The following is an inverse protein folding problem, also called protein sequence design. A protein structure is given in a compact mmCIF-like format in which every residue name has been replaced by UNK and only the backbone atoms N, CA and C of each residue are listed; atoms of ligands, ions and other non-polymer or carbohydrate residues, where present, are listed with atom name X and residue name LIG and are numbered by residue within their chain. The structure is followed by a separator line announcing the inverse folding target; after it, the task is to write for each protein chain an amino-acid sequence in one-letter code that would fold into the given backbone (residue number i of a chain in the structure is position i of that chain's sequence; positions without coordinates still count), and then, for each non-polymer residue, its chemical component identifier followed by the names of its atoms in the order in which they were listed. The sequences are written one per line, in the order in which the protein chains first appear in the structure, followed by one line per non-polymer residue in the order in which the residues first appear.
data_IF_580906423474
#
_entry.id   IF_580906423474
#
_cell.length_a   1.000
_cell.length_b   1.000
_cell.length_c   1.000
_cell.angle_alpha   90.00
_cell.angle_beta   90.00
_cell.angle_gamma   90.00
#
_symmetry.space_group_name_H-M   'P 1'
#
loop_
_entity.id
_entity.type
_entity.pdbx_description
1 polymer ?
#
# COMPACT_ATOMS: atom_id res chain seq x y z
N UNK A 1 12.02 0.03 34.92
CA UNK A 1 11.66 -1.03 34.98
C UNK A 1 11.07 -2.37 34.00
N UNK A 2 11.25 -1.72 33.10
CA UNK A 2 10.42 -1.82 31.53
C UNK A 2 11.06 -2.87 30.83
N UNK A 3 12.83 -2.92 30.39
CA UNK A 3 13.26 -3.42 29.55
C UNK A 3 13.87 -4.67 29.59
N UNK A 4 14.05 -5.56 31.04
CA UNK A 4 14.65 -6.43 31.37
C UNK A 4 13.76 -7.79 31.11
N UNK A 5 12.49 -7.45 30.65
CA UNK A 5 11.70 -8.42 30.30
C UNK A 5 11.09 -8.96 28.90
N UNK A 6 11.38 -8.25 28.33
CA UNK A 6 11.41 -8.62 26.47
C UNK A 6 12.72 -9.50 25.63
N UNK A 7 13.83 -9.28 26.80
CA UNK A 7 15.04 -10.33 27.04
C UNK A 7 15.15 -11.60 27.10
N UNK A 8 14.25 -11.89 28.22
CA UNK A 8 13.72 -13.74 29.08
C UNK A 8 13.51 -14.29 28.10
N UNK A 9 12.29 -13.59 27.13
CA UNK A 9 11.75 -14.45 26.48
C UNK A 9 12.01 -15.52 25.48
N UNK A 10 13.32 -15.41 24.67
CA UNK A 10 13.60 -16.49 23.77
C UNK A 10 14.85 -16.83 24.37
N UNK A 11 15.05 -17.36 25.33
CA UNK A 11 15.53 -18.72 26.08
C UNK A 11 15.11 -20.10 26.96
N UNK A 12 13.84 -19.78 26.13
CA UNK A 12 13.36 -21.15 26.86
C UNK A 12 13.93 -22.39 26.44
N UNK A 13 14.56 -23.00 27.35
CA UNK A 13 14.81 -24.35 27.21
C UNK A 13 13.82 -25.80 26.10
N UNK A 14 14.41 -26.30 25.25
CA UNK A 14 14.10 -27.27 24.61
C UNK A 14 12.83 -28.12 25.42
N UNK A 15 13.35 -28.44 26.72
CA UNK A 15 12.41 -29.18 27.58
C UNK A 15 11.35 -28.50 28.12
N UNK A 16 11.36 -27.14 28.11
CA UNK A 16 10.07 -26.27 28.40
C UNK A 16 9.28 -26.18 27.14
N UNK A 17 9.88 -26.15 26.34
CA UNK A 17 9.20 -26.09 24.97
C UNK A 17 8.47 -27.44 25.07
N UNK A 18 8.96 -28.02 25.31
CA UNK A 18 8.35 -29.67 25.20
C UNK A 18 7.45 -29.99 25.81
N UNK A 19 7.40 -29.84 27.11
CA UNK A 19 6.48 -29.70 28.03
C UNK A 19 5.42 -28.92 27.92
N UNK A 20 5.47 -27.24 27.48
CA UNK A 20 3.94 -26.76 27.18
C UNK A 20 3.65 -27.31 25.48
N UNK A 21 4.21 -27.72 24.72
CA UNK A 21 3.86 -28.42 23.33
C UNK A 21 2.86 -29.34 23.77
N UNK A 22 3.11 -30.60 25.03
CA UNK A 22 2.46 -31.46 25.51
C UNK A 22 1.50 -30.98 25.92
N UNK A 23 1.40 -29.87 27.47
CA UNK A 23 -0.02 -29.37 28.16
C UNK A 23 -1.04 -29.16 26.82
N UNK A 24 -0.56 -27.98 26.16
CA UNK A 24 -1.34 -27.89 25.27
C UNK A 24 -2.03 -29.28 24.39
N UNK A 25 -1.21 -30.20 23.80
CA UNK A 25 -1.98 -30.99 22.71
C UNK A 25 -3.11 -31.67 24.28
N UNK A 26 -2.49 -31.78 25.24
CA UNK A 26 -3.51 -32.17 26.09
C UNK A 26 -4.75 -31.66 26.71
N UNK A 27 -4.62 -30.21 26.41
CA UNK A 27 -5.69 -29.39 26.90
C UNK A 27 -6.89 -29.39 25.34
N UNK A 28 -6.06 -28.96 24.22
CA UNK A 28 -6.80 -28.76 22.95
C UNK A 28 -6.65 -29.68 21.92
N UNK A 29 -5.69 -30.32 22.48
CA UNK A 29 -5.63 -30.98 20.43
C UNK A 29 -4.37 -30.96 20.05
N UNK A 30 -3.95 -30.95 18.58
CA UNK A 30 -2.87 -31.27 17.95
C UNK A 30 -3.09 -29.89 17.20
N UNK A 31 -4.20 -29.33 16.94
CA UNK A 31 -4.55 -28.31 15.99
C UNK A 31 -5.30 -27.46 16.75
N UNK A 32 -5.00 -26.02 17.45
CA UNK A 32 -5.09 -24.85 17.93
C UNK A 32 -5.20 -23.17 17.53
N UNK A 33 -6.26 -22.63 17.87
CA UNK A 33 -5.83 -21.27 17.59
C UNK A 33 -5.52 -20.29 18.46
N UNK A 34 -5.30 -19.06 17.51
CA UNK A 34 -4.78 -18.07 18.62
C UNK A 34 -5.28 -17.59 19.63
N UNK A 35 -6.96 -17.86 19.83
CA UNK A 35 -7.54 -17.44 21.17
C UNK A 35 -7.26 -18.50 22.31
N UNK A 36 -7.23 -19.36 21.84
CA UNK A 36 -6.82 -21.02 22.79
C UNK A 36 -5.24 -20.86 23.30
N UNK A 37 -4.55 -20.15 22.96
CA UNK A 37 -3.27 -20.29 22.74
C UNK A 37 -3.02 -19.00 23.80
N UNK A 38 -3.78 -17.78 23.82
CA UNK A 38 -3.83 -16.77 24.80
C UNK A 38 -4.45 -17.09 26.01
N UNK A 39 -5.86 -17.88 26.28
CA UNK A 39 -6.00 -18.56 27.09
C UNK A 39 -4.97 -19.17 27.66
N UNK A 40 -4.61 -20.18 27.20
CA UNK A 40 -3.32 -21.01 27.78
C UNK A 40 -2.58 -20.04 28.58
N UNK A 41 -2.09 -19.16 28.05
CA UNK A 41 -0.98 -18.65 28.90
C UNK A 41 -1.69 -17.51 29.87
N UNK A 42 -2.75 -17.25 29.86
CA UNK A 42 -3.54 -16.19 30.83
C UNK A 42 -4.15 -17.34 31.97
N UNK A 43 -4.15 -18.42 31.78
CA UNK A 43 -4.31 -19.55 32.90
C UNK A 43 -2.57 -19.83 33.64
N UNK A 44 -1.91 -19.25 33.30
CA UNK A 44 -0.19 -19.20 33.69
C UNK A 44 0.17 -21.05 33.43
N UNK A 45 -0.32 -21.91 32.28
CA UNK A 45 -0.02 -22.76 31.99
C UNK A 45 1.38 -22.59 31.28
N UNK A 46 2.02 -21.94 30.56
CA UNK A 46 3.20 -21.96 30.03
C UNK A 46 3.38 -20.46 29.39
N UNK A 47 4.66 -20.15 28.72
CA UNK A 47 4.59 -19.60 27.49
C UNK A 47 4.46 -20.14 25.72
N UNK A 48 3.02 -19.23 25.04
CA UNK A 48 3.24 -20.12 23.88
C UNK A 48 3.78 -19.68 22.27
N UNK A 49 4.78 -18.03 22.99
CA UNK A 49 5.27 -17.44 21.94
C UNK A 49 6.19 -17.98 21.25
N UNK A 50 6.86 -19.53 20.91
CA UNK A 50 7.60 -20.32 20.28
C UNK A 50 6.59 -20.98 19.10
N UNK A 51 4.96 -21.75 19.23
CA UNK A 51 4.20 -21.79 18.82
C UNK A 51 3.69 -21.08 17.80
N UNK A 52 3.17 -20.04 17.82
CA UNK A 52 2.79 -19.08 16.75
C UNK A 52 4.46 -19.05 16.00
N UNK A 53 5.83 -18.79 16.32
CA UNK A 53 6.48 -18.89 15.05
C UNK A 53 6.83 -19.90 14.61
N UNK A 54 6.40 -20.96 15.31
CA UNK A 54 6.84 -22.44 14.76
C UNK A 54 6.11 -22.92 14.05
N UNK A 55 4.96 -23.29 14.59
CA UNK A 55 3.70 -24.13 14.16
C UNK A 55 2.46 -23.80 13.37
N UNK A 56 3.23 -22.93 12.82
CA UNK A 56 1.50 -21.91 12.17
C UNK A 56 0.81 -22.69 11.03
N UNK A 57 -0.36 -23.42 10.78
CA UNK A 57 -0.95 -24.01 9.43
C UNK A 57 -2.12 -23.03 9.01
N UNK A 58 -1.98 -22.24 9.61
CA UNK A 58 -3.28 -21.20 8.72
C UNK A 58 -3.52 -20.11 9.13
N UNK A 59 -4.34 -19.32 9.02
CA UNK A 59 -4.65 -17.26 9.75
C UNK A 59 -4.87 -17.90 11.25
N UNK A 60 -4.62 -17.31 12.08
CA UNK A 60 -4.84 -17.92 13.55
C UNK A 60 -5.45 -19.57 13.87
N UNK A 61 -4.59 -20.10 13.37
CA UNK A 61 -4.49 -22.01 13.46
C UNK A 61 -2.91 -22.52 13.40
N UNK A 62 -3.11 -23.44 14.05
CA UNK A 62 -1.31 -23.77 14.69
C UNK A 62 -1.52 -25.50 14.85
N UNK A 63 -0.64 -26.16 14.12
CA UNK A 63 -0.60 -27.19 14.38
C UNK A 63 0.60 -27.94 15.11
N UNK A 64 0.12 -28.73 16.15
CA UNK A 64 1.17 -28.96 16.96
C UNK A 64 1.44 -30.20 17.04
N UNK A 65 2.97 -30.59 16.61
CA UNK A 65 3.85 -31.83 16.79
C UNK A 65 3.54 -32.25 18.23
N UNK A 66 3.87 -33.91 18.50
CA UNK A 66 4.21 -34.60 19.43
C UNK A 66 5.21 -34.35 20.19
N UNK A 67 5.99 -34.33 19.23
CA UNK A 67 7.71 -33.76 19.42
C UNK A 67 8.19 -32.47 18.90
N UNK A 68 8.65 -31.79 19.90
CA UNK A 68 9.41 -30.48 20.15
C UNK A 68 10.66 -30.84 19.25
N UNK A 69 11.13 -30.34 18.08
CA UNK A 69 11.98 -30.30 17.01
C UNK A 69 13.20 -28.87 16.99
N UNK A 70 14.27 -29.59 17.69
CA UNK A 70 15.06 -27.96 17.68
C UNK A 70 15.59 -27.61 16.32
N UNK A 71 16.10 -28.54 15.90
CA UNK A 71 16.59 -28.25 14.49
C UNK A 71 15.33 -26.83 13.48
N UNK A 72 14.22 -27.33 13.33
CA UNK A 72 13.04 -26.56 13.24
C UNK A 72 13.56 -24.86 13.24
N UNK A 73 13.58 -24.85 14.84
CA UNK A 73 13.70 -23.27 15.15
C UNK A 73 15.16 -22.52 14.75
N UNK A 74 16.18 -23.75 14.71
CA UNK A 74 17.40 -23.45 14.61
C UNK A 74 17.62 -23.05 12.74
N UNK A 75 16.64 -23.66 11.77
CA UNK A 75 16.66 -23.52 10.49
C UNK A 75 16.32 -22.09 10.01
N UNK A 76 14.97 -21.79 10.73
CA UNK A 76 14.45 -20.48 10.52
C UNK A 76 14.76 -19.43 10.86
N UNK A 77 16.00 -19.57 11.77
CA UNK A 77 16.86 -18.48 11.91
C UNK A 77 17.99 -18.22 10.99
N UNK A 78 18.01 -18.64 10.08
CA UNK A 78 19.48 -19.13 9.47
C UNK A 78 18.69 -18.41 7.53
N UNK A 79 17.26 -18.98 7.64
CA UNK A 79 17.06 -18.71 6.10
C UNK A 79 16.49 -17.40 5.92
N UNK A 80 17.16 -16.81 6.31
CA UNK A 80 17.00 -15.46 5.52
C UNK A 80 17.34 -15.35 3.79
N UNK A 81 16.64 -15.81 2.66
CA UNK A 81 16.50 -15.51 1.23
C UNK A 81 17.62 -14.10 0.94
N UNK A 82 18.84 -14.15 0.50
CA UNK A 82 19.56 -13.25 -0.33
C UNK A 82 18.71 -13.20 -1.63
N UNK A 83 18.45 -12.45 -1.64
CA UNK A 83 17.77 -11.59 -3.19
C UNK A 83 19.11 -11.63 -4.15
N UNK A 84 18.88 -12.63 -5.42
CA UNK A 84 19.66 -13.13 -6.05
C UNK A 84 18.68 -12.13 -6.94
N UNK A 85 19.67 -11.19 -7.50
CA UNK A 85 19.18 -10.36 -8.21
C UNK A 85 19.19 -11.22 -9.60
N UNK A 86 18.18 -11.44 -10.57
CA UNK A 86 17.57 -11.49 -12.27
C UNK A 86 17.87 -10.19 -13.23
N UNK A 87 18.32 -10.60 -14.52
CA UNK A 87 18.24 -8.81 -15.44
C UNK A 87 17.37 -8.79 -15.62
N UNK A 88 17.17 -6.88 -15.80
CA UNK A 88 16.10 -6.27 -15.90
C UNK A 88 15.63 -6.70 -17.39
N UNK A 89 14.79 -7.13 -17.77
CA UNK A 89 13.87 -7.04 -19.05
C UNK A 89 13.56 -5.71 -19.31
N UNK A 90 13.59 -4.70 -20.11
CA UNK A 90 13.02 -3.64 -20.20
C UNK A 90 11.86 -3.62 -20.89
N UNK A 91 10.62 -3.42 -20.21
CA UNK A 91 9.49 -3.22 -21.62
C UNK A 91 9.23 -1.53 -21.04
N UNK A 92 9.22 -0.96 -22.13
CA UNK A 92 8.82 0.55 -22.10
C UNK A 92 7.52 0.33 -22.40
N UNK A 93 6.42 0.72 -20.97
CA UNK A 93 5.59 0.78 -20.02
C UNK A 93 4.90 2.65 -20.53
N UNK A 94 3.66 2.81 -21.33
CA UNK A 94 3.59 3.85 -21.57
C UNK A 94 2.98 4.68 -19.82
N UNK A 95 3.58 5.82 -19.64
CA UNK A 95 3.56 6.71 -18.44
C UNK A 95 2.05 6.30 -17.63
N UNK A 96 2.23 5.40 -16.28
CA UNK A 96 1.68 5.74 -15.39
C UNK A 96 1.93 6.81 -14.73
N UNK A 97 0.69 7.70 -14.12
CA UNK A 97 0.68 8.98 -13.44
C UNK A 97 1.71 8.93 -12.44
N UNK A 98 2.93 9.48 -12.06
CA UNK A 98 4.17 9.34 -11.56
C UNK A 98 3.49 9.09 -10.06
N UNK A 99 4.03 7.87 -9.41
CA UNK A 99 4.98 7.49 -8.34
C UNK A 99 6.39 8.22 -8.56
N UNK A 100 6.55 9.21 -8.48
CA UNK A 100 7.80 9.78 -9.03
C UNK A 100 8.87 9.51 -7.49
N UNK A 101 9.97 8.07 -7.80
CA UNK A 101 11.16 8.25 -7.57
C UNK A 101 11.55 9.65 -7.60
N UNK A 102 11.86 10.46 -6.60
CA UNK A 102 13.05 11.10 -6.25
C UNK A 102 13.80 11.12 -6.92
N UNK A 103 13.79 12.01 -8.02
CA UNK A 103 15.23 11.80 -8.94
C UNK A 103 16.73 11.50 -8.28
N UNK A 104 17.51 10.53 -7.97
CA UNK A 104 18.82 10.25 -7.10
C UNK A 104 19.64 11.61 -7.37
N UNK A 105 19.56 12.76 -7.98
CA UNK A 105 20.13 13.71 -8.72
C UNK A 105 18.93 14.81 -7.90
N UNK A 106 17.87 15.09 -6.91
CA UNK A 106 17.18 15.64 -6.11
C UNK A 106 17.78 16.22 -4.68
N UNK A 107 18.77 15.39 -4.35
CA UNK A 107 19.09 15.83 -2.59
C UNK A 107 19.67 17.11 -2.92
N UNK A 108 19.24 18.01 -1.43
CA UNK A 108 19.67 19.09 -0.92
C UNK A 108 20.93 18.80 -0.14
N UNK A 109 22.09 18.73 -0.62
CA UNK A 109 23.40 18.39 0.12
C UNK A 109 24.38 19.53 0.11
N UNK A 110 24.75 19.54 0.68
CA UNK A 110 26.33 20.84 1.16
C UNK A 110 27.13 20.58 2.27
N UNK A 111 28.45 20.89 2.10
CA UNK A 111 29.74 20.94 2.47
C UNK A 111 29.52 21.55 3.71
N UNK A 112 29.52 20.93 5.30
CA UNK A 112 29.61 21.80 6.20
C UNK A 112 31.32 21.86 6.61
N UNK A 113 32.05 22.77 6.76
CA UNK A 113 33.45 23.36 7.05
C UNK A 113 33.16 23.45 8.91
N UNK A 114 33.78 23.54 9.63
CA UNK A 114 33.99 23.21 10.89
C UNK A 114 34.26 24.78 11.61
N UNK A 115 34.78 25.33 10.78
CA UNK A 115 34.49 26.78 10.75
C UNK A 115 33.28 27.64 10.45
N UNK A 116 32.31 27.10 9.88
CA UNK A 116 30.68 27.74 9.55
C UNK A 116 30.33 28.47 10.86
N UNK A 117 29.61 29.14 11.07
CA UNK A 117 28.50 29.47 11.52
C UNK A 117 27.33 28.89 11.60
N UNK A 118 26.92 28.84 12.61
CA UNK A 118 25.36 28.21 13.11
C UNK A 118 24.14 29.38 12.11
N UNK A 119 24.83 30.78 11.98
CA UNK A 119 23.88 31.60 11.15
C UNK A 119 23.99 31.58 9.43
N UNK A 120 25.26 31.33 9.15
CA UNK A 120 26.02 30.71 8.12
C UNK A 120 25.26 29.96 7.36
N UNK A 121 25.25 28.72 8.01
CA UNK A 121 24.60 27.03 7.41
C UNK A 121 23.34 27.65 7.76
N UNK A 122 22.44 28.04 8.49
CA UNK A 122 21.36 28.31 8.26
C UNK A 122 20.64 29.28 6.33
N UNK A 123 21.21 30.07 6.79
CA UNK A 123 21.47 31.29 5.62
C UNK A 123 21.93 30.27 3.70
N UNK A 124 22.36 29.46 4.27
CA UNK A 124 22.98 28.47 2.74
C UNK A 124 21.39 27.59 3.05
N UNK A 125 21.00 26.94 3.87
CA UNK A 125 20.27 25.81 3.88
C UNK A 125 18.89 27.05 3.26
N UNK A 126 18.19 27.74 3.29
CA UNK A 126 17.58 29.14 2.93
C UNK A 126 17.28 29.04 1.45
N UNK A 127 18.79 29.70 1.10
CA UNK A 127 18.96 29.62 -0.49
C UNK A 127 18.86 28.45 -1.13
N UNK A 128 19.65 27.22 -0.13
CA UNK A 128 19.31 26.13 -1.77
C UNK A 128 17.81 25.29 -1.32
N UNK A 129 17.24 25.91 -0.16
CA UNK A 129 15.80 25.00 -0.72
C UNK A 129 14.84 26.49 -1.35
N UNK A 130 15.21 27.54 -1.53
CA UNK A 130 14.65 28.70 -2.08
C UNK A 130 14.65 28.43 -3.91
N UNK A 131 16.25 28.07 -3.83
CA UNK A 131 16.58 27.73 -5.57
C UNK A 131 15.87 26.15 -5.98
N UNK A 132 15.90 25.14 -5.32
CA UNK A 132 15.35 23.63 -5.00
C UNK A 132 13.95 23.30 -5.71
N UNK A 133 13.55 23.34 -6.74
CA UNK A 133 12.19 23.05 -6.94
C UNK A 133 12.11 21.09 -6.84
N UNK A 134 12.88 20.56 -6.56
CA UNK A 134 13.21 18.86 -6.49
C UNK A 134 12.26 17.89 -5.61
N UNK A 135 11.76 18.65 -4.09
CA UNK A 135 11.19 18.08 -3.29
C UNK A 135 9.79 18.51 -3.15
N UNK A 136 9.56 19.83 -3.28
CA UNK A 136 8.53 20.39 -2.71
C UNK A 136 8.02 20.79 -4.41
N UNK A 137 7.33 20.51 -4.98
CA UNK A 137 6.29 21.16 -6.11
C UNK A 137 4.46 21.12 -5.54
N UNK A 138 4.11 22.03 -6.45
CA UNK A 138 2.48 21.63 -7.18
C UNK A 138 2.01 20.50 -7.58
N UNK A 139 1.44 19.92 -6.82
CA UNK A 139 1.02 18.32 -7.78
C UNK A 139 0.07 18.47 -8.33
N UNK A 140 -0.06 17.97 -9.75
CA UNK A 140 -0.78 18.10 -10.99
C UNK A 140 -2.42 17.56 -10.49
N UNK A 141 -3.34 18.43 -10.70
CA UNK A 141 -4.56 18.30 -10.72
C UNK A 141 -4.85 17.20 -11.52
N UNK A 142 -5.10 15.81 -11.30
CA UNK A 142 -5.49 14.47 -12.15
C UNK A 142 -7.10 14.78 -12.08
N UNK A 143 -7.50 14.72 -13.65
CA UNK A 143 -8.70 14.93 -14.12
C UNK A 143 -9.96 13.49 -13.67
N UNK A 144 -9.32 12.21 -13.54
CA UNK A 144 -10.28 11.27 -12.66
C UNK A 144 -10.44 11.60 -11.38
N UNK A 145 -10.03 12.53 -10.95
CA UNK A 145 -10.28 12.76 -8.81
C UNK A 145 -11.88 13.23 -8.97
N UNK A 146 -12.26 12.53 -8.08
CA UNK A 146 -13.44 12.82 -7.33
C UNK A 146 -13.52 13.13 -6.34
N UNK A 147 -14.24 14.35 -5.78
CA UNK A 147 -13.92 14.78 -3.93
C UNK A 147 -15.18 13.87 -3.44
N UNK A 148 -14.70 13.17 -2.59
CA UNK A 148 -15.74 12.81 -1.54
C UNK A 148 -15.22 12.44 0.12
N UNK A 149 -16.19 11.84 1.12
CA UNK A 149 -15.87 12.02 2.42
C UNK A 149 -15.38 13.89 2.79
N UNK A 150 -14.44 13.16 4.06
CA UNK A 150 -13.85 14.49 4.23
C UNK A 150 -12.70 15.88 3.86
N UNK A 151 -12.74 15.56 2.23
CA UNK A 151 -12.27 16.52 1.19
C UNK A 151 -11.94 17.76 1.67
N UNK A 152 -13.06 18.14 1.54
CA UNK A 152 -13.93 19.98 1.89
C UNK A 152 -13.07 19.77 3.28
N UNK A 153 -12.63 19.14 4.67
CA UNK A 153 -12.17 19.53 5.67
C UNK A 153 -10.56 19.39 5.30
N UNK A 154 -10.01 18.67 4.51
CA UNK A 154 -8.36 18.40 4.08
C UNK A 154 -8.56 19.80 3.12
N UNK A 155 -8.81 20.19 2.68
CA UNK A 155 -8.94 21.08 1.56
C UNK A 155 -8.90 22.75 2.07
N UNK A 156 -9.63 23.19 3.24
CA UNK A 156 -9.90 23.91 4.29
C UNK A 156 -8.32 23.90 5.16
N UNK A 157 -8.24 23.40 5.51
CA UNK A 157 -6.90 23.43 6.25
C UNK A 157 -5.78 23.53 5.40
N UNK A 158 -5.50 23.19 4.47
CA UNK A 158 -4.46 23.71 3.68
C UNK A 158 -4.95 25.26 3.05
N UNK A 159 -5.85 25.41 2.82
CA UNK A 159 -6.60 27.05 2.24
C UNK A 159 -6.16 27.88 3.36
N UNK A 160 -6.01 27.50 4.72
CA UNK A 160 -6.11 28.11 6.15
C UNK A 160 -4.33 29.08 6.00
N UNK A 161 -3.08 27.86 6.09
CA UNK A 161 -2.20 28.06 5.79
C UNK A 161 -1.85 28.30 7.46
N UNK A 162 -2.92 27.62 8.23
CA UNK A 162 -2.66 27.39 9.58
C UNK A 162 -2.38 26.30 9.95
N UNK A 163 -1.14 25.89 10.83
CA UNK A 163 -0.83 24.83 11.30
C UNK A 163 -1.45 24.35 11.82
N UNK A 164 -2.24 22.62 11.38
CA UNK A 164 -3.41 22.07 11.82
C UNK A 164 -2.79 20.44 11.05
N UNK A 165 -2.21 19.67 12.20
CA UNK A 165 -1.82 18.43 11.88
C UNK A 165 -2.89 17.57 11.64
N UNK A 166 -2.81 16.70 11.00
CA UNK A 166 -4.31 15.55 10.28
C UNK A 166 -3.39 14.41 10.44
N UNK A 167 -4.59 13.34 11.27
CA UNK A 167 -4.14 11.96 10.95
C UNK A 167 -5.14 11.39 10.51
N UNK A 168 -5.13 10.61 9.45
CA UNK A 168 -6.11 10.42 7.88
C UNK A 168 -6.15 8.67 8.76
N UNK A 169 -6.88 8.28 9.06
CA UNK A 169 -7.25 6.85 8.74
C UNK A 169 -8.12 6.18 8.26
N UNK A 170 -7.88 4.65 7.70
CA UNK A 170 -8.79 3.83 7.15
C UNK A 170 -8.07 2.66 6.16
N UNK A 171 -8.88 1.82 5.38
CA UNK A 171 -8.38 0.75 4.88
C UNK A 171 -7.93 1.22 3.70
N UNK A 172 -6.41 0.40 3.16
CA UNK A 172 -6.04 0.40 1.95
C UNK A 172 -6.87 0.46 0.80
N UNK A 173 -6.18 1.74 -0.34
CA UNK A 173 -6.86 1.89 -1.64
C UNK A 173 -8.01 2.80 -1.77
N UNK A 174 -8.60 3.31 -0.66
CA UNK A 174 -9.44 3.82 -0.48
C UNK A 174 -9.60 5.67 -0.93
N UNK A 175 -8.23 6.08 -1.31
CA UNK A 175 -7.73 7.34 -1.55
C UNK A 175 -7.27 8.50 -0.58
N UNK A 176 -6.75 7.78 0.74
CA UNK A 176 -6.30 9.02 2.15
C UNK A 176 -5.49 9.60 1.60
N UNK A 177 -3.78 9.04 0.92
CA UNK A 177 -3.30 10.17 0.14
C UNK A 177 -3.18 11.05 -0.69
N UNK A 178 -3.99 10.55 -2.05
CA UNK A 178 -4.41 11.08 -2.84
C UNK A 178 -5.38 12.32 -2.40
N UNK A 179 -6.37 12.39 -1.70
CA UNK A 179 -6.79 13.48 -1.26
C UNK A 179 -6.16 14.83 -0.89
N UNK A 180 -5.10 14.50 -0.01
CA UNK A 180 -4.42 15.83 0.45
C UNK A 180 -3.44 15.92 -0.66
N UNK A 181 -2.95 15.17 -1.96
CA UNK A 181 -2.06 15.66 -2.92
C UNK A 181 -2.77 16.51 -3.83
N UNK A 182 -4.45 16.08 -4.11
CA UNK A 182 -5.42 16.82 -5.16
C UNK A 182 -6.20 18.08 -3.94
N UNK A 183 -6.06 17.93 -3.17
CA UNK A 183 -6.27 19.23 -2.19
C UNK A 183 -5.18 20.32 -2.45
N UNK A 184 -4.09 19.52 -2.33
CA UNK A 184 -2.60 20.88 -2.30
C UNK A 184 -2.75 21.26 -4.02
N UNK A 185 -3.35 20.40 -4.85
CA UNK A 185 -3.09 20.43 -6.49
C UNK A 185 -4.64 21.76 -6.77
N UNK A 186 -5.31 21.76 -6.29
CA UNK A 186 -6.75 22.47 -6.15
C UNK A 186 -6.15 23.62 -5.86
N UNK A 187 -5.50 24.41 -4.65
CA UNK A 187 -5.23 25.13 -4.48
C UNK A 187 -3.98 25.71 -4.44
N UNK A 188 -3.65 25.05 -5.58
CA UNK A 188 -1.92 25.55 -6.07
C UNK A 188 -1.37 25.67 -4.92
N UNK A 189 -0.85 24.65 -4.06
CA UNK A 189 -0.06 24.77 -3.02
C UNK A 189 0.87 23.67 -3.18
N UNK A 190 2.25 23.89 -2.88
CA UNK A 190 3.38 23.09 -3.00
C UNK A 190 2.95 21.91 -1.82
N UNK A 191 3.68 20.62 -2.15
CA UNK A 191 3.51 19.52 -1.59
C UNK A 191 4.67 18.59 -1.74
N UNK A 192 4.99 18.05 -0.53
CA UNK A 192 5.84 16.72 0.03
C UNK A 192 5.23 16.02 0.22
N UNK A 193 5.74 14.37 -0.14
CA UNK A 193 5.15 13.29 0.24
C UNK A 193 6.36 12.34 0.44
N UNK A 194 6.75 11.97 1.81
CA UNK A 194 7.45 10.65 2.30
C UNK A 194 6.37 9.57 2.73
N UNK A 195 7.70 8.43 2.26
CA UNK A 195 6.55 6.97 2.49
C UNK A 195 7.63 6.72 3.43
N UNK A 196 7.14 6.35 4.90
CA UNK A 196 7.36 5.56 6.13
C UNK A 196 7.71 4.17 5.55
N UNK A 197 8.43 3.36 5.90
CA UNK A 197 8.94 2.11 5.99
C UNK A 197 9.80 1.41 7.82
N UNK A 198 9.71 1.01 7.72
CA UNK A 198 10.19 -0.13 9.58
C UNK A 198 11.98 0.57 9.59
N UNK A 199 12.28 0.71 8.07
CA UNK A 199 14.03 1.61 8.32
C UNK A 199 14.06 2.73 8.20
N UNK A 200 13.16 3.76 8.07
CA UNK A 200 12.98 4.96 7.98
C UNK A 200 13.79 5.71 9.19
N UNK A 201 14.55 6.51 9.76
CA UNK A 201 14.84 7.03 10.75
C UNK A 201 15.22 8.61 10.47
N UNK A 202 15.83 9.24 11.74
CA UNK A 202 16.01 10.77 11.86
C UNK A 202 16.68 11.03 10.71
N UNK A 203 17.48 10.85 9.91
CA UNK A 203 18.61 11.50 9.12
C UNK A 203 17.75 11.52 8.09
N UNK A 204 16.92 10.05 7.47
CA UNK A 204 15.77 10.15 6.39
C UNK A 204 14.90 11.28 6.51
N UNK A 205 14.17 12.01 7.41
CA UNK A 205 13.45 12.27 8.01
C UNK A 205 13.80 14.14 8.03
N UNK A 206 15.06 14.35 9.06
CA UNK A 206 15.76 16.07 9.21
C UNK A 206 17.02 15.89 8.39
N UNK A 207 17.67 14.96 8.40
CA UNK A 207 18.77 15.04 7.07
C UNK A 207 20.34 14.17 8.10
N UNK A 208 21.33 14.11 7.08
CA UNK A 208 21.84 13.47 7.63
C UNK A 208 23.49 13.68 6.79
N UNK A 209 24.38 13.59 7.53
CA UNK A 209 25.56 13.66 6.87
C UNK A 209 25.96 11.74 6.07
N UNK A 210 26.20 12.35 4.20
CA UNK A 210 26.70 11.17 3.64
C UNK A 210 27.87 11.74 3.05
N UNK A 211 28.39 10.43 2.86
CA UNK A 211 29.49 10.93 1.50
C UNK A 211 29.00 10.72 0.09
N UNK A 212 29.63 11.78 -0.78
CA UNK A 212 29.55 11.94 -1.99
C UNK A 212 30.90 12.35 -2.90
N UNK A 213 30.89 11.47 -3.46
CA UNK A 213 32.22 11.84 -4.56
C UNK A 213 33.37 11.84 -3.73
N UNK A 214 33.76 11.13 -2.26
CA UNK A 214 34.76 11.66 -1.34
C UNK A 214 35.21 13.04 -0.49
N UNK A 215 33.43 13.97 -0.40
CA UNK A 215 33.26 14.78 0.32
C UNK A 215 32.66 14.33 1.47
N UNK A 216 32.26 14.40 2.58
CA UNK A 216 31.40 14.74 3.56
C UNK A 216 30.35 15.89 3.49
N UNK A 217 29.03 15.38 3.33
CA UNK A 217 27.96 16.29 2.85
C UNK A 217 27.04 16.24 3.75
N UNK A 218 26.10 17.31 4.25
CA UNK A 218 24.63 17.14 5.18
C UNK A 218 23.73 17.15 3.90
N UNK A 219 23.10 16.02 4.03
CA UNK A 219 21.46 16.00 3.33
C UNK A 219 20.20 16.55 4.09
N UNK A 220 19.94 17.37 3.48
CA UNK A 220 18.78 17.83 4.11
C UNK A 220 17.79 17.38 3.98
N UNK A 221 16.94 16.64 4.93
CA UNK A 221 15.75 15.51 4.78
C UNK A 221 13.80 16.60 4.26
N UNK A 222 12.96 15.73 4.19
CA UNK A 222 11.69 16.36 3.71
C UNK A 222 11.40 17.53 4.81
N UNK A 223 10.99 17.01 5.99
CA UNK A 223 11.07 17.94 7.06
C UNK A 223 11.45 19.45 7.18
N UNK A 224 12.30 19.57 7.50
CA UNK A 224 13.11 20.63 7.26
C UNK A 224 12.47 21.38 6.14
N UNK A 225 12.87 21.06 5.15
CA UNK A 225 12.25 21.74 3.64
C UNK A 225 10.76 21.76 3.57
N UNK A 226 9.92 21.21 4.41
CA UNK A 226 8.49 21.36 4.48
C UNK A 226 7.99 22.73 5.07
N UNK A 227 8.79 22.86 6.00
CA UNK A 227 8.72 24.05 7.37
C UNK A 227 9.20 25.04 6.42
N UNK A 228 10.38 24.95 6.15
CA UNK A 228 11.15 26.56 5.19
C UNK A 228 10.42 26.73 4.09
N UNK A 229 9.97 25.89 3.28
CA UNK A 229 8.85 26.29 2.14
C UNK A 229 7.81 26.65 2.73
N UNK A 230 6.92 26.54 3.62
CA UNK A 230 5.75 26.91 4.49
C UNK A 230 4.55 26.02 3.57
N UNK A 231 5.15 24.80 3.19
CA UNK A 231 4.05 23.92 2.52
C UNK A 231 4.02 22.14 3.87
N UNK A 232 2.45 21.57 3.08
CA UNK A 232 1.54 20.80 3.75
C UNK A 232 2.99 19.60 3.19
N UNK A 233 2.74 18.93 4.08
CA UNK A 233 3.57 17.66 4.18
C UNK A 233 3.00 16.37 4.28
N UNK A 234 3.07 15.47 3.80
CA UNK A 234 2.17 14.28 4.09
C UNK A 234 3.14 12.80 4.48
N UNK A 235 3.35 12.29 5.55
CA UNK A 235 3.87 11.44 5.79
C UNK A 235 2.73 10.03 5.77
N UNK A 236 2.95 9.36 4.76
CA UNK A 236 2.34 8.32 4.08
C UNK A 236 2.89 6.98 5.13
N UNK A 237 1.95 5.92 5.36
CA UNK A 237 2.15 4.76 6.25
C UNK A 237 2.88 4.59 7.31
N UNK A 238 2.62 6.16 8.19
CA UNK A 238 3.45 6.21 9.64
C UNK A 238 3.28 5.20 10.52
N UNK A 239 1.99 4.17 10.47
CA UNK A 239 1.96 3.27 11.05
C UNK A 239 2.93 1.94 10.79
N UNK A 240 3.33 2.00 9.90
CA UNK A 240 4.86 0.88 9.49
C UNK A 240 5.95 1.96 10.49
N UNK A 241 6.31 3.03 11.06
CA UNK A 241 7.29 3.77 11.79
C UNK A 241 7.36 3.28 12.77
N UNK A 242 9.06 2.87 13.47
CA UNK A 242 9.35 3.00 14.61
C UNK A 242 9.92 3.81 15.12
N UNK A 243 9.78 3.17 16.13
CA UNK A 243 9.99 4.36 17.86
C UNK A 243 10.78 5.87 16.86
N UNK A 244 11.96 5.74 16.25
CA UNK A 244 12.71 6.73 15.86
C UNK A 244 12.18 7.83 15.00
N UNK A 245 10.42 7.57 14.56
CA UNK A 245 9.74 8.81 14.34
C UNK A 245 9.76 9.91 15.74
N UNK A 246 9.48 9.42 17.13
CA UNK A 246 9.55 10.39 18.05
C UNK A 246 10.58 11.84 17.66
N UNK A 247 11.30 11.71 16.88
CA UNK A 247 12.46 13.46 16.42
C UNK A 247 11.17 14.13 16.07
N UNK A 248 10.14 13.85 15.43
CA UNK A 248 8.69 14.60 14.98
C UNK A 248 8.27 15.22 16.05
N UNK A 249 8.41 14.68 17.06
CA UNK A 249 7.27 15.81 18.34
C UNK A 249 7.33 17.33 18.40
N UNK A 250 8.31 17.74 18.26
CA UNK A 250 8.28 19.21 18.22
C UNK A 250 7.47 19.68 16.82
N UNK A 251 7.98 18.85 16.17
CA UNK A 251 7.28 19.26 14.64
C UNK A 251 5.88 19.07 14.50
N UNK A 252 5.18 18.27 15.17
CA UNK A 252 3.92 18.18 14.97
C UNK A 252 3.03 18.70 16.57
N UNK A 253 4.02 19.74 17.34
CA UNK A 253 3.41 20.61 18.26
C UNK A 253 3.61 22.27 17.43
N UNK A 254 4.22 22.34 16.01
CA UNK A 254 4.36 23.41 15.37
C UNK A 254 5.42 24.03 16.05
N UNK A 255 6.16 23.75 16.56
CA UNK A 255 7.71 24.38 17.38
C UNK A 255 8.77 24.55 16.16
N UNK A 256 9.60 25.01 16.40
CA UNK A 256 11.09 25.09 15.86
C UNK A 256 11.40 23.61 15.76
N UNK A 257 12.24 23.06 15.07
CA UNK A 257 13.44 21.94 14.86
C UNK A 257 14.91 22.53 14.95
N UNK A 258 15.10 21.70 16.02
CA UNK A 258 16.26 22.12 16.20
C UNK A 258 17.10 20.78 15.49
N UNK A 259 18.10 21.04 14.42
CA UNK A 259 19.03 19.61 13.49
C UNK A 259 20.44 20.21 14.67
N UNK A 260 20.06 19.13 15.38
CA UNK A 260 21.33 18.65 16.32
C UNK A 260 22.64 18.36 15.90
N UNK A 261 23.03 18.03 14.30
CA UNK A 261 24.24 17.74 14.09
C UNK A 261 24.64 18.51 13.01
N UNK A 262 23.93 19.59 12.90
CA UNK A 262 24.04 21.43 12.59
C UNK A 262 24.29 22.23 13.34
N UNK A 263 23.85 21.96 14.63
CA UNK A 263 23.74 23.30 16.14
C UNK A 263 22.75 24.23 15.66
N UNK A 264 21.58 24.25 14.44
CA UNK A 264 20.89 24.97 13.99
C UNK A 264 19.43 24.37 14.35
N UNK A 265 18.45 25.68 14.68
CA UNK A 265 17.21 25.79 14.24
C UNK A 265 16.34 26.38 13.15
N UNK A 266 15.07 25.75 12.98
CA UNK A 266 14.37 26.12 11.97
C UNK A 266 12.91 26.22 12.49
N UNK A 267 12.68 27.72 12.45
CA UNK A 267 11.10 27.83 12.77
C UNK A 267 9.90 27.35 11.40
N UNK A 268 9.26 26.80 11.50
CA UNK A 268 8.24 26.51 10.99
C UNK A 268 7.41 27.70 10.01
N UNK A 269 7.43 28.33 8.33
CA UNK A 269 7.03 29.32 8.09
C UNK A 269 5.21 28.88 8.01
N UNK A 270 4.81 30.07 7.26
CA UNK A 270 3.44 29.68 7.10
C UNK A 270 2.74 29.19 6.03
N UNK A 271 1.60 28.35 6.64
CA UNK A 271 1.38 27.09 5.36
C UNK A 271 1.96 25.52 5.53
N UNK A 272 2.99 25.72 6.06
CA UNK A 272 3.73 24.40 7.13
C UNK A 272 2.57 23.50 7.66
N UNK A 273 1.80 22.70 7.56
CA UNK A 273 1.17 21.89 8.16
C UNK A 273 1.47 20.35 7.72
N UNK A 274 1.55 18.72 8.81
CA UNK A 274 1.50 17.69 8.57
C UNK A 274 0.14 17.02 8.22
N UNK A 275 0.23 16.04 7.17
CA UNK A 275 -0.69 14.94 7.20
C UNK A 275 -0.27 13.57 7.18
N UNK A 276 -0.82 12.97 8.31
CA UNK A 276 -0.41 11.40 8.89
C UNK A 276 -1.19 10.32 7.83
N UNK A 277 -0.80 9.56 7.14
CA UNK A 277 -1.89 8.69 6.60
C UNK A 277 -0.93 7.43 7.65
N UNK A 278 -2.40 6.29 7.80
CA UNK A 278 -2.32 5.39 8.56
C UNK A 278 -3.62 3.87 7.76
N UNK A 279 -3.19 2.54 7.81
CA UNK A 279 -4.41 1.56 7.33
C UNK A 279 -4.67 1.28 8.96
N UNK A 280 -4.18 1.68 9.56
CA UNK A 280 -4.88 1.66 11.37
C UNK A 280 -5.07 2.74 12.05
N UNK A 281 -5.52 2.46 12.98
CA UNK A 281 -6.05 4.02 13.81
C UNK A 281 -4.65 4.16 15.04
N UNK A 282 -3.48 3.57 14.66
CA UNK A 282 -2.51 3.79 15.52
C UNK A 282 -1.87 2.56 16.27
N UNK A 283 -3.11 1.65 16.52
CA UNK A 283 -2.83 0.42 17.34
C UNK A 283 -2.62 -0.58 16.81
N UNK A 284 -2.25 -0.74 16.14
CA UNK A 284 -1.22 -2.15 15.20
C UNK A 284 -2.77 -2.81 14.54
N UNK A 285 -2.08 -3.87 13.74
CA UNK A 285 -3.18 -5.06 13.16
C UNK A 285 -3.16 -6.17 13.92
N UNK A 286 -4.19 -5.99 15.42
CA UNK A 286 -4.30 -7.49 15.90
C UNK A 286 -4.74 -8.10 15.49
N UNK A 287 -5.36 -8.48 14.15
CA UNK A 287 -5.83 -9.25 13.11
C UNK A 287 -5.10 -9.96 11.99
N UNK A 288 -3.51 -9.33 12.26
CA UNK A 288 -2.48 -9.60 11.13
C UNK A 288 -2.81 -9.29 9.97
N UNK A 289 -4.10 -8.60 9.51
CA UNK A 289 -4.04 -8.28 7.62
C UNK A 289 -3.26 -7.04 7.49
N UNK A 290 -2.20 -5.95 8.13
CA UNK A 290 -1.52 -4.86 8.20
C UNK A 290 -0.15 -5.45 9.40
N UNK A 291 0.27 -6.60 7.83
CA UNK A 291 2.23 -7.39 8.36
C UNK A 291 2.55 -5.95 8.68
N UNK A 292 3.57 -5.80 9.93
CA UNK A 292 4.47 -5.09 9.86
C UNK A 292 3.80 -3.48 10.26
N UNK A 293 2.39 -3.18 10.58
CA UNK A 293 2.49 -2.02 11.35
C UNK A 293 2.28 -2.44 13.21
N UNK A 294 3.23 -1.25 13.25
CA UNK A 294 3.29 -0.84 14.75
C UNK A 294 2.57 -0.03 15.69
N UNK A 295 2.07 -0.35 17.08
CA UNK A 295 1.69 0.41 17.88
C UNK A 295 2.84 1.92 18.03
N UNK A 296 1.62 2.82 17.64
CA UNK A 296 2.13 3.96 17.60
C UNK A 296 2.10 4.68 19.11
N UNK A 297 2.84 5.55 20.04
CA UNK A 297 2.94 6.23 20.92
C UNK A 297 1.85 7.14 21.08
N UNK A 298 1.05 6.57 22.20
CA UNK A 298 -0.14 7.60 22.63
C UNK A 298 0.13 9.31 22.65
N UNK A 299 1.34 9.27 23.01
CA UNK A 299 1.67 10.85 23.26
C UNK A 299 1.90 11.28 22.10
N UNK A 300 2.38 10.48 21.01
CA UNK A 300 2.26 11.03 19.23
C UNK A 300 1.39 11.25 19.25
N UNK A 301 0.49 10.02 18.88
CA UNK A 301 -0.93 10.05 18.39
C UNK A 301 -1.58 11.59 18.99
N UNK A 302 -1.64 11.37 20.15
CA UNK A 302 -2.21 12.89 20.52
C UNK A 302 -1.72 14.22 20.21
N UNK A 303 -0.89 14.60 19.41
CA UNK A 303 -0.60 15.60 18.58
C UNK A 303 -0.74 15.93 17.27
N UNK A 304 -1.95 14.74 16.91
CA UNK A 304 -2.83 15.04 15.66
C UNK A 304 -3.85 15.71 16.24
N UNK A 305 -4.61 16.86 16.14
CA UNK A 305 -6.06 17.36 16.87
C UNK A 305 -6.97 17.11 16.08
N UNK A 306 -6.75 16.90 14.87
CA UNK A 306 -7.70 16.28 13.76
C UNK A 306 -7.69 14.73 13.28
N UNK A 307 -8.57 13.67 13.43
CA UNK A 307 -8.18 12.18 12.63
C UNK A 307 -9.36 12.71 11.95
N UNK A 308 -9.15 12.23 10.75
CA UNK A 308 -10.42 11.57 9.85
C UNK A 308 -10.33 10.28 9.42
N UNK A 309 -11.55 9.85 9.17
CA UNK A 309 -11.31 8.49 9.09
C UNK A 309 -12.38 8.13 7.78
N UNK A 310 -11.43 7.88 6.68
CA UNK A 310 -11.63 7.62 5.09
C UNK A 310 -12.13 6.32 4.84
N UNK A 311 -13.55 6.71 4.87
CA UNK A 311 -14.64 5.12 4.17
C UNK A 311 -13.98 5.41 3.05
N UNK A 312 -14.47 3.94 2.17
CA UNK A 312 -14.97 3.92 0.66
C UNK A 312 -15.86 4.91 0.17
N UNK A 313 -16.15 5.29 -0.88
CA UNK A 313 -16.71 6.44 -1.58
C UNK A 313 -18.05 6.05 -1.80
N UNK A 314 -19.26 6.17 -2.00
CA UNK A 314 -19.86 5.78 -2.07
C UNK A 314 -20.62 5.02 -3.21
N UNK A 315 -21.56 4.01 -3.78
CA UNK A 315 -21.59 3.54 -4.91
C UNK A 315 -22.20 4.76 -6.54
N UNK A 316 -22.55 5.90 -5.98
CA UNK A 316 -22.72 6.55 -7.03
C UNK A 316 -20.91 7.72 -7.09
N UNK A 317 -20.64 8.07 -5.95
CA UNK A 317 -19.20 8.98 -6.01
C UNK A 317 -17.92 7.64 -6.86
N UNK A 318 -17.97 6.34 -6.98
CA UNK A 318 -17.36 5.42 -7.17
C UNK A 318 -17.46 5.55 -8.62
N UNK A 319 -19.09 4.93 -9.12
CA UNK A 319 -18.86 4.90 -10.46
C UNK A 319 -18.10 6.13 -10.89
N UNK A 320 -18.57 7.17 -10.67
CA UNK A 320 -17.79 8.25 -10.98
C UNK A 320 -16.19 8.69 -11.89
N UNK A 321 -15.29 7.83 -10.05
CA UNK A 321 -14.47 7.42 -10.15
C UNK A 321 -14.18 6.97 -11.48
N UNK A 322 -14.76 5.56 -11.30
CA UNK A 322 -14.58 4.53 -12.62
C UNK A 322 -14.54 5.19 -13.81
N UNK A 323 -15.52 5.82 -14.42
CA UNK A 323 -15.98 6.54 -15.64
C UNK A 323 -15.34 7.81 -15.94
N UNK A 324 -14.45 8.53 -15.13
CA UNK A 324 -13.45 9.08 -15.57
C UNK A 324 -12.22 8.40 -15.04
N UNK A 325 -11.76 7.57 -14.84
CA UNK A 325 -10.63 6.92 -15.09
C UNK A 325 -10.60 6.22 -15.81
N UNK A 326 -11.55 5.95 -16.63
CA UNK A 326 -12.00 5.13 -18.08
C UNK A 326 -11.58 6.07 -19.47
N UNK A 327 -12.42 7.48 -19.11
CA UNK A 327 -12.62 8.47 -19.78
C UNK A 327 -10.91 8.83 -20.07
N UNK A 328 -10.06 9.06 -18.94
CA UNK A 328 -8.52 9.41 -18.84
C UNK A 328 -7.86 8.75 -19.82
N UNK A 329 -7.74 7.79 -19.87
CA UNK A 329 -7.10 6.84 -20.60
C UNK A 329 -7.51 6.91 -22.42
N UNK A 330 -8.25 8.37 -22.42
CA UNK A 330 -8.76 8.40 -23.95
C UNK A 330 -9.78 7.32 -24.67
N UNK A 331 -10.45 6.74 -23.81
CA UNK A 331 -11.87 5.71 -24.22
C UNK A 331 -13.36 6.21 -23.84
N UNK A 332 -14.35 6.77 -24.77
CA UNK A 332 -15.18 6.94 -24.76
C UNK A 332 -15.65 5.69 -24.21
N UNK A 333 -16.93 5.89 -23.00
CA UNK A 333 -17.75 5.54 -22.27
C UNK A 333 -18.87 4.77 -22.94
N UNK A 334 -19.17 3.45 -23.38
CA UNK A 334 -20.58 2.85 -24.01
C UNK A 334 -21.54 2.52 -22.81
N UNK A 335 -22.75 2.84 -23.29
CA UNK A 335 -23.61 2.63 -22.37
C UNK A 335 -23.58 0.96 -21.60
N UNK A 336 -23.06 0.06 -22.27
CA UNK A 336 -22.47 -1.30 -21.78
C UNK A 336 -21.43 -1.39 -20.48
N UNK A 337 -20.62 -0.11 -21.30
CA UNK A 337 -18.86 -0.21 -20.23
C UNK A 337 -19.46 0.97 -18.84
N UNK A 338 -20.59 1.73 -19.28
CA UNK A 338 -21.31 2.63 -17.99
C UNK A 338 -21.94 1.55 -16.82
N UNK A 339 -22.99 0.36 -17.45
CA UNK A 339 -23.32 -0.83 -16.65
C UNK A 339 -22.36 -1.61 -15.94
N UNK A 340 -21.73 -1.83 -16.89
CA UNK A 340 -20.16 -2.28 -16.20
C UNK A 340 -19.63 -1.84 -15.04
N UNK A 341 -19.35 -0.81 -14.75
CA UNK A 341 -18.63 0.41 -13.87
C UNK A 341 -19.90 0.24 -12.98
N UNK A 342 -21.15 0.10 -12.70
CA UNK A 342 -22.01 0.27 -11.99
C UNK A 342 -22.35 -0.55 -11.27
N UNK A 343 -22.31 -1.85 -11.76
CA UNK A 343 -22.13 -3.37 -11.04
C UNK A 343 -20.88 -3.28 -10.73
N UNK A 344 -19.62 -3.02 -11.43
CA UNK A 344 -18.21 -2.80 -9.97
C UNK A 344 -18.57 -2.26 -8.75
N UNK A 345 -19.26 -1.60 -9.44
CA UNK A 345 -19.17 -0.45 -7.58
C UNK A 345 -20.30 -1.16 -6.81
N UNK A 346 -21.26 -1.83 -7.01
CA UNK A 346 -22.11 -2.08 -5.97
C UNK A 346 -21.78 -3.80 -5.43
N UNK A 347 -21.24 -4.52 -6.90
CA UNK A 347 -20.79 -5.32 -6.34
C UNK A 347 -19.31 -5.14 -4.96
N UNK A 348 -18.43 -4.58 -5.17
CA UNK A 348 -17.54 -4.56 -4.27
C UNK A 348 -18.04 -3.35 -2.65
N UNK A 349 -19.03 -2.53 -2.99
CA UNK A 349 -19.85 -2.46 -2.18
C UNK A 349 -20.34 -3.45 -0.90
N UNK A 350 -21.06 -4.17 -1.48
CA UNK A 350 -21.73 -6.18 -0.85
C UNK A 350 -20.35 -6.63 -0.55
N UNK A 351 -19.18 -6.72 -0.95
CA UNK A 351 -18.32 -7.20 -0.07
C UNK A 351 -17.70 -6.23 0.99
N UNK A 352 -17.37 -5.29 0.86
CA UNK A 352 -17.32 -4.58 1.90
C UNK A 352 -18.23 -4.41 3.13
N UNK A 353 -19.19 -4.44 3.03
CA UNK A 353 -20.20 -4.85 3.71
C UNK A 353 -20.11 -6.52 4.67
N UNK A 354 -19.82 -7.10 4.22
CA UNK A 354 -19.73 -8.29 3.92
C UNK A 354 -18.48 -8.65 4.88
N UNK A 355 -17.11 -7.85 4.50
CA UNK A 355 -15.88 -8.01 5.19
C UNK A 355 -16.16 -7.24 6.43
N UNK A 356 -16.75 -6.26 6.36
CA UNK A 356 -17.04 -5.23 7.73
C UNK A 356 -18.01 -6.31 8.85
N UNK A 357 -18.63 -7.29 8.44
CA UNK A 357 -19.48 -8.16 9.20
C UNK A 357 -18.84 -9.32 9.51
N UNK A 358 -17.30 -9.29 8.93
CA UNK A 358 -16.54 -10.71 9.26
C UNK A 358 -17.04 -12.24 8.33
N UNK A 359 -17.87 -11.70 7.54
CA UNK A 359 -18.27 -12.95 6.37
C UNK A 359 -17.01 -13.72 5.80
N UNK A 360 -16.00 -12.42 5.25
CA UNK A 360 -15.36 -12.84 4.30
C UNK A 360 -13.79 -11.74 5.08
N UNK A 361 -12.65 -12.36 5.01
CA UNK A 361 -10.99 -11.84 5.07
C UNK A 361 -10.51 -11.33 3.97
N UNK A 362 -10.90 -11.05 3.20
CA UNK A 362 -10.41 -10.29 1.78
C UNK A 362 -11.42 -9.01 1.15
N UNK A 363 -11.20 -8.13 0.67
CA UNK A 363 -12.05 -7.02 0.12
C UNK A 363 -11.14 -6.89 -1.33
N UNK A 364 -12.27 -6.12 -1.75
CA UNK A 364 -12.06 -5.13 -3.36
C UNK A 364 -12.10 -3.50 -3.09
N UNK A 365 -11.11 -3.18 -3.02
CA UNK A 365 -10.75 -1.38 -2.64
C UNK A 365 -11.28 -0.73 -4.38
N UNK A 366 -11.05 0.62 -4.06
CA UNK A 366 -11.48 1.63 -5.03
C UNK A 366 -10.20 1.47 -6.18
N UNK A 367 -9.24 1.24 -5.67
CA UNK A 367 -8.01 1.06 -6.22
C UNK A 367 -7.94 -0.53 -7.30
N UNK A 368 -8.43 -1.32 -6.86
CA UNK A 368 -8.95 -2.69 -7.60
C UNK A 368 -9.79 -2.06 -8.59
N UNK A 369 -10.66 -1.39 -8.32
CA UNK A 369 -12.05 -1.19 -9.13
C UNK A 369 -11.26 -0.10 -10.35
N UNK A 370 -10.74 0.51 -10.11
CA UNK A 370 -9.67 1.73 -11.22
C UNK A 370 -8.62 1.01 -11.96
N UNK A 371 -7.81 -0.77 -11.09
CA UNK A 371 -7.05 -1.85 -12.07
C UNK A 371 -8.25 -2.17 -12.81
N UNK A 372 -9.19 -3.01 -12.47
CA UNK A 372 -10.40 -4.09 -13.63
C UNK A 372 -10.52 -2.63 -14.47
N UNK A 373 -10.85 -1.98 -14.66
CA UNK A 373 -11.51 -0.68 -15.45
C UNK A 373 -10.48 -0.43 -16.60
N UNK A 374 -8.93 -0.24 -16.17
CA UNK A 374 -7.71 -0.18 -16.75
C UNK A 374 -7.88 -1.32 -17.95
N UNK A 375 -7.35 -2.34 -16.96
CA UNK A 375 -7.48 -3.58 -17.57
C UNK A 375 -8.70 -3.98 -18.98
N UNK A 376 -9.86 -3.35 -18.59
CA UNK A 376 -11.06 -3.35 -19.06
C UNK A 376 -10.41 -2.46 -20.33
N UNK A 377 -10.13 -1.20 -20.13
CA UNK A 377 -9.61 -0.52 -21.55
C UNK A 377 -8.63 -1.00 -22.17
N UNK A 378 -8.03 -2.32 -21.89
CA UNK A 378 -7.07 -2.78 -22.97
C UNK A 378 -7.12 -3.70 -23.57
N UNK A 379 -8.19 -4.23 -22.67
CA UNK A 379 -8.77 -6.08 -23.48
C UNK A 379 -10.14 -5.64 -23.84
N UNK A 380 -10.91 -4.59 -23.84
CA UNK A 380 -12.38 -4.97 -24.06
C UNK A 380 -13.49 -6.14 -23.75
N UNK A 381 -12.95 -6.52 -22.63
CA UNK A 381 -13.55 -7.79 -21.99
C UNK A 381 -13.98 -7.89 -20.30
N UNK A 382 -14.85 -7.90 -20.22
CA UNK A 382 -15.03 -7.46 -18.64
C UNK A 382 -14.90 -8.84 -17.89
N UNK A 383 -14.53 -10.15 -18.20
CA UNK A 383 -14.45 -11.18 -17.79
C UNK A 383 -12.77 -11.72 -17.69
N UNK A 384 -12.00 -11.17 -18.86
CA UNK A 384 -10.85 -11.48 -18.62
C UNK A 384 -10.41 -10.33 -17.67
N UNK A 385 -11.00 -8.84 -17.76
CA UNK A 385 -10.00 -7.92 -16.08
C UNK A 385 -10.86 -8.28 -15.55
N UNK A 386 -11.72 -8.76 -15.40
CA UNK A 386 -11.70 -9.85 -13.76
C UNK A 386 -11.33 -10.64 -13.58
N UNK A 387 -10.72 -11.56 -14.21
CA UNK A 387 -9.77 -12.37 -14.07
C UNK A 387 -8.44 -11.90 -13.76
N UNK A 388 -7.67 -11.45 -14.40
CA UNK A 388 -6.65 -10.56 -14.38
C UNK A 388 -6.44 -10.55 -12.69
N UNK A 389 -7.27 -9.35 -12.61
CA UNK A 389 -6.98 -8.47 -11.06
C UNK A 389 -7.65 -9.19 -10.19
N UNK A 390 -8.44 -10.39 -10.18
CA UNK A 390 -8.76 -11.52 -9.08
C UNK A 390 -7.30 -12.16 -9.10
N UNK A 391 -7.02 -12.78 -9.56
CA UNK A 391 -5.51 -13.56 -9.48
C UNK A 391 -4.86 -13.27 -8.30
N UNK A 392 -4.38 -12.66 -8.20
CA UNK A 392 -4.24 -12.12 -6.60
C UNK A 392 -3.98 -12.73 -5.18
N UNK A 393 -5.94 -12.94 -5.57
CA UNK A 393 -6.93 -13.55 -4.47
C UNK A 393 -6.35 -15.29 -4.58
N UNK A 394 -6.24 -15.57 -2.97
CA UNK A 394 -7.02 -17.68 -3.21
C UNK A 394 -8.26 -17.41 -4.02
N UNK A 395 -7.33 -18.97 -4.78
CA UNK A 395 -8.45 -19.34 -5.62
C UNK A 395 -9.91 -19.66 -5.23
N UNK A 396 -9.88 -19.67 -4.09
CA UNK A 396 -11.57 -20.08 -2.92
C UNK A 396 -12.00 -18.68 -2.93
N UNK A 397 -11.11 -17.43 -2.55
CA UNK A 397 -11.78 -16.56 -2.75
C UNK A 397 -12.38 -15.70 -3.97
N UNK A 398 -10.81 -15.81 -5.34
CA UNK A 398 -11.53 -15.66 -6.30
C UNK A 398 -12.61 -16.33 -5.92
N UNK A 399 -12.88 -17.55 -6.36
CA UNK A 399 -14.37 -18.01 -6.89
C UNK A 399 -15.78 -17.55 -6.12
N UNK A 400 -15.53 -17.30 -4.86
CA UNK A 400 -16.46 -16.70 -4.28
C UNK A 400 -16.86 -14.97 -4.92
N UNK A 401 -15.81 -14.53 -5.09
CA UNK A 401 -15.84 -12.78 -5.49
C UNK A 401 -16.10 -13.35 -7.36
N UNK A 402 -16.14 -14.06 -7.96
CA UNK A 402 -16.62 -14.07 -9.02
C UNK A 402 -18.29 -14.86 -9.30
N UNK A 403 -18.17 -15.24 -8.21
CA UNK A 403 -20.15 -15.81 -8.12
C UNK A 403 -20.54 -14.51 -7.72
N UNK A 404 -19.98 -13.91 -6.74
CA UNK A 404 -21.23 -12.95 -6.58
C UNK A 404 -21.38 -11.57 -7.27
N UNK A 405 -19.85 -11.60 -7.75
CA UNK A 405 -19.75 -10.61 -9.46
C UNK A 405 -20.98 -11.08 -10.37
N UNK A 406 -21.09 -12.01 -10.79
CA UNK A 406 -22.44 -12.78 -11.03
C UNK A 406 -23.79 -12.71 -11.30
N UNK A 407 -24.15 -12.46 -10.02
CA UNK A 407 -25.63 -12.26 -9.43
C UNK A 407 -25.82 -10.69 -9.42
N UNK A 408 -24.84 -9.46 -9.67
CA UNK A 408 -24.98 -8.70 -10.34
C UNK A 408 -24.68 -8.30 -11.59
N UNK A 409 -24.41 -9.16 -12.29
CA UNK A 409 -24.35 -8.61 -13.88
C UNK A 409 -25.60 -9.17 -14.78
N UNK A 410 -25.92 -8.51 -15.43
CA UNK A 410 -27.24 -8.45 -16.31
C UNK A 410 -26.77 -9.57 -16.91
N UNK A 411 -28.14 -10.46 -16.80
CA UNK A 411 -28.10 -12.19 -17.29
C UNK A 411 -28.22 -11.47 -18.93
N UNK A 412 -26.87 -12.56 -19.78
CA UNK A 412 -26.44 -12.38 -20.69
C UNK A 412 -27.88 -13.01 -21.73
N UNK A 413 -28.73 -12.15 -22.27
CA UNK A 413 -29.56 -13.15 -22.86
C UNK A 413 -29.12 -14.31 -23.75
N UNK A 414 -29.57 -15.71 -23.40
CA UNK A 414 -29.00 -17.00 -24.03
C UNK A 414 -28.79 -16.42 -25.79
N UNK A 415 -27.66 -16.32 -26.28
CA UNK A 415 -27.44 -16.52 -27.41
C UNK A 415 -28.47 -18.25 -27.84
N UNK A 416 -29.72 -17.37 -28.97
CA UNK A 416 -30.30 -18.13 -29.73
C UNK A 416 -29.09 -18.78 -30.65
N UNK A 417 -29.23 -20.08 -30.90
CA UNK A 417 -28.50 -20.98 -31.67
C UNK A 417 -29.10 -20.52 -32.97
N UNK A 418 -28.12 -19.73 -33.85
CA UNK A 418 -28.88 -19.84 -35.19
C UNK A 418 -28.84 -20.87 -36.10
N UNK A 419 -29.73 -21.47 -36.39
CA UNK A 419 -30.55 -22.82 -36.48
C UNK A 419 -30.06 -22.33 -38.33
N UNK A 420 -28.86 -22.25 -38.81
CA UNK A 420 -28.61 -22.22 -40.17
C UNK A 420 -29.14 -23.95 -41.03
N UNK A 421 -30.12 -23.54 -41.87
CA UNK A 421 -30.74 -24.74 -42.61
C UNK A 421 -29.72 -25.60 -42.99
N UNK A 422 -30.17 -27.22 -43.01
CA UNK A 422 -29.62 -28.25 -43.53
C UNK A 422 -30.66 -28.54 -44.31
N UNK A 423 -30.66 -28.25 -45.80
CA UNK A 423 -31.01 -28.75 -46.80
C UNK A 423 -30.26 -30.24 -47.58
N UNK A 424 -30.79 -30.90 -47.05
CA UNK A 424 -30.45 -32.21 -47.63
C UNK A 424 -30.24 -32.69 -49.26
N UNK A 425 -29.42 -32.48 -50.07
CA UNK A 425 -29.75 -33.42 -51.17
C UNK A 425 -29.18 -34.66 -51.08
N UNK A 426 -29.03 -35.88 -51.21
CA UNK A 426 -28.55 -37.26 -51.38
C UNK A 426 -28.10 -37.07 -52.84
N UNK A 427 -27.21 -37.47 -53.84
CA UNK A 427 -26.90 -38.91 -54.83
C UNK A 427 -25.42 -39.13 -55.22
N UNK A 428 -24.90 -39.89 -54.86
CA UNK A 428 -23.85 -41.13 -55.51
C UNK A 428 -22.50 -40.63 -55.32
N UNK A 429 -21.53 -41.53 -55.51
CA UNK A 429 -20.83 -42.69 -55.27
C UNK A 429 -20.45 -43.05 -56.76
N UNK A 430 -19.23 -43.26 -57.42
CA UNK A 430 -17.90 -43.21 -56.64
C UNK A 430 -16.84 -43.55 -57.97
N UNK A 431 -15.45 -43.69 -57.68
CA UNK A 431 -14.35 -44.09 -58.57
C UNK A 431 -13.58 -43.22 -59.38
N UNK A 432 -12.70 -42.54 -58.62
CA UNK A 432 -11.04 -43.08 -59.82
C UNK A 432 -9.86 -42.46 -59.25
N UNK A 433 -8.70 -43.80 -58.84
CA UNK A 433 -7.44 -43.15 -58.50
C UNK A 433 -7.38 -42.59 -59.75
N UNK A 434 -6.37 -42.01 -59.90
CA UNK A 434 -4.77 -41.62 -60.31
C UNK A 434 -3.69 -40.86 -59.98
N UNK A 435 -2.71 -41.40 -59.60
CA UNK A 435 -0.98 -40.25 -59.12
C UNK A 435 -0.66 -40.01 -60.85
N UNK A 436 -0.28 -38.90 -60.51
CA UNK A 436 1.61 -38.19 -60.94
C UNK A 436 1.65 -37.49 -60.68
N UNK A 437 3.06 -37.35 -60.40
CA UNK A 437 4.10 -36.57 -60.20
C UNK A 437 4.12 -35.47 -61.28
N UNK A 438 5.43 -34.66 -60.86
CA UNK A 438 6.51 -33.77 -61.37
C UNK A 438 5.78 -32.33 -61.59
N UNK A 439 6.45 -31.18 -61.20
CA UNK A 439 7.80 -31.15 -61.05
C UNK A 439 7.93 -29.79 -61.72
N UNK A 440 8.75 -28.64 -61.21
CA UNK A 440 10.19 -28.01 -62.66
C UNK A 440 9.01 -26.53 -62.16
N UNK A 441 10.09 -25.58 -61.18
CA UNK A 441 10.49 -24.23 -61.89
C UNK A 441 10.27 -23.13 -62.04
N UNK A 442 10.33 -22.54 -61.03
CA UNK A 442 11.35 -20.69 -61.45
C UNK A 442 10.69 -19.49 -61.73
N UNK A 443 10.78 -18.49 -61.42
CA UNK A 443 11.40 -17.48 -61.52
C UNK A 443 10.51 -16.27 -62.57
N UNK A 444 10.61 -15.54 -61.81
CA UNK A 444 10.56 -13.78 -62.14
C UNK A 444 8.97 -13.21 -62.98
N UNK A 445 8.69 -11.84 -62.12
CA UNK A 445 9.28 -10.60 -62.07
C UNK A 445 8.54 -10.03 -60.45
#
# INVERSE_FOLDING_TARGET
MGVAQTERNDRMSSSTKQNTLTALIETYGTSVTRRQLIEFEQAGRGNCSFVGKLYRSGRGQYSLPAVYDATVDATRLISRPKATVSPVITIDAPTESANTVVDADASLSFAVDESTSASDILTRIEELVEQSSALARVPERNSAFVPFGEFNVIRKIIKSKQFHPVFITGLSGNGKTFQVEQACAIEKVEHIRINITLETDEDDLIGGFRLKNGETVFELGPIPVAMLRGCPITIDEIDLASPKVMCLQPVLEGRPLTIKKLGITIAPKPGFTVFATANTKGRGSDDGRFVGTNLLNEAFLERFPITVEQAYPSISVEKKILLRSFEQLGATATPEAVTFFETLARWAETIRVTYFEEGIEDLISTRRLVHIVKTYAIFNDEQRALTLCLNRFDKEVQAKFVDLYKKFAPEAEPETPSVEGVTASAQDSPDDLRVQDSGGDALKA
#
